data_IF_896761223867
#
_entry.id   IF_896761223867
#
_cell.length_a   1.000
_cell.length_b   1.000
_cell.length_c   1.000
_cell.angle_alpha   90.00
_cell.angle_beta   90.00
_cell.angle_gamma   90.00
#
_symmetry.space_group_name_H-M   'P 1'
#
loop_
_entity.id
_entity.type
_entity.pdbx_description
1 polymer ?
#
# COMPACT_ATOMS: atom_id res chain seq x y z
N UNK A 1 4.98 28.55 -5.75
CA UNK A 1 4.14 27.70 -5.68
C UNK A 1 2.90 28.73 -4.67
N UNK A 2 2.22 29.26 -5.01
CA UNK A 2 1.29 29.99 -4.32
C UNK A 2 0.13 29.01 -3.68
N UNK A 3 0.38 28.03 -2.55
CA UNK A 3 -0.52 27.44 -2.13
C UNK A 3 0.65 26.74 -0.73
N UNK A 4 0.02 26.54 0.58
CA UNK A 4 0.47 25.95 1.73
C UNK A 4 1.00 24.38 1.56
N UNK A 5 1.50 23.53 2.14
CA UNK A 5 1.50 21.94 2.50
C UNK A 5 0.79 21.56 2.77
N UNK A 6 -0.48 22.03 3.89
CA UNK A 6 -1.89 21.65 3.88
C UNK A 6 -2.77 21.66 2.82
N UNK A 7 -2.91 22.39 1.96
CA UNK A 7 -3.52 23.06 0.62
C UNK A 7 -3.13 21.33 -0.16
N UNK A 8 -2.14 21.36 -0.50
CA UNK A 8 -1.24 20.65 -1.31
C UNK A 8 -1.98 18.92 -1.13
N UNK A 9 -1.37 18.55 0.76
CA UNK A 9 -1.58 17.79 1.51
C UNK A 9 -3.75 17.09 1.22
N UNK A 10 -4.34 18.44 1.38
CA UNK A 10 -5.84 18.34 1.29
C UNK A 10 -6.22 17.45 0.07
N UNK A 11 -5.49 18.21 -1.43
CA UNK A 11 -5.70 17.86 -2.68
C UNK A 11 -5.14 16.25 -3.05
N UNK A 12 -4.30 16.17 -2.76
CA UNK A 12 -3.58 14.82 -2.40
C UNK A 12 -4.50 13.72 -1.93
N UNK A 13 -5.09 14.16 -0.85
CA UNK A 13 -6.36 12.76 0.07
C UNK A 13 -7.51 13.39 -0.65
N UNK A 14 -8.08 14.37 -2.01
CA UNK A 14 -9.26 14.18 -2.70
C UNK A 14 -10.13 15.10 -1.59
N UNK A 15 -9.70 15.55 -0.81
CA UNK A 15 -10.92 16.20 0.69
C UNK A 15 -11.62 17.04 -0.23
N UNK A 16 -13.29 17.14 -0.25
CA UNK A 16 -14.35 18.11 -0.68
C UNK A 16 -14.65 19.50 -0.16
N UNK A 17 -13.66 20.01 0.42
CA UNK A 17 -13.70 21.19 0.91
C UNK A 17 -12.30 22.03 -0.07
N UNK A 18 -11.94 21.58 -1.01
CA UNK A 18 -11.08 21.79 -1.54
C UNK A 18 -11.44 22.28 -2.95
N UNK A 19 -11.46 22.98 -3.73
CA UNK A 19 -12.40 23.70 -4.69
C UNK A 19 -11.39 22.84 -6.24
N UNK A 20 -12.10 22.46 -7.11
CA UNK A 20 -11.79 21.92 -8.84
C UNK A 20 -10.89 22.88 -8.86
N UNK A 21 -10.73 23.88 -9.22
CA UNK A 21 -9.85 24.98 -10.07
C UNK A 21 -8.47 24.51 -8.90
N UNK A 22 -8.87 24.54 -7.44
CA UNK A 22 -7.74 24.49 -7.24
C UNK A 22 -7.02 22.79 -6.76
N UNK A 23 -7.70 22.17 -6.85
CA UNK A 23 -7.08 20.18 -7.43
C UNK A 23 -6.41 20.64 -8.74
N UNK A 24 -6.74 20.93 -9.88
CA UNK A 24 -6.29 21.09 -11.42
C UNK A 24 -4.88 21.97 -10.74
N UNK A 25 -4.67 23.00 -9.96
CA UNK A 25 -3.55 23.82 -10.23
C UNK A 25 -2.72 22.96 -9.33
N UNK A 26 -2.83 22.64 -8.46
CA UNK A 26 -1.79 21.89 -7.63
C UNK A 26 -1.34 20.21 -8.67
N UNK A 27 -2.26 19.70 -9.36
CA UNK A 27 -1.88 18.47 -10.06
C UNK A 27 -1.19 18.88 -11.07
N UNK A 28 -1.23 19.82 -11.67
CA UNK A 28 -0.39 21.03 -12.85
C UNK A 28 0.91 20.89 -11.86
N UNK A 29 1.08 21.85 -11.05
CA UNK A 29 2.30 21.67 -10.40
C UNK A 29 3.07 20.57 -9.72
N UNK A 30 2.65 19.63 -9.23
CA UNK A 30 2.69 18.45 -9.00
C UNK A 30 3.66 17.47 -10.01
N UNK A 31 2.73 17.71 -11.30
CA UNK A 31 3.55 17.33 -12.62
C UNK A 31 4.80 17.72 -13.48
N UNK A 32 4.81 19.33 -12.94
CA UNK A 32 5.73 20.30 -13.60
C UNK A 32 6.93 19.75 -12.38
N UNK A 33 6.76 19.51 -11.68
CA UNK A 33 7.52 19.46 -10.39
C UNK A 33 8.56 17.65 -10.10
N UNK A 34 7.69 16.70 -10.94
CA UNK A 34 7.82 15.48 -10.81
C UNK A 34 7.59 14.96 -9.28
N UNK A 35 6.87 15.47 -8.71
CA UNK A 35 6.58 15.45 -7.23
C UNK A 35 5.65 14.22 -7.47
N UNK A 36 5.98 12.92 -6.32
CA UNK A 36 5.35 12.10 -5.92
C UNK A 36 5.13 12.20 -4.58
N UNK A 37 3.98 11.56 -3.98
CA UNK A 37 3.53 11.64 -2.76
C UNK A 37 4.35 10.44 -2.50
N UNK A 38 4.90 10.40 -0.94
CA UNK A 38 5.32 9.59 -0.16
C UNK A 38 4.61 8.56 0.62
N UNK A 39 4.39 7.76 -0.13
CA UNK A 39 3.18 6.33 0.87
C UNK A 39 3.46 6.43 2.32
N UNK A 40 4.74 6.22 2.28
CA UNK A 40 5.50 5.36 4.35
C UNK A 40 5.10 7.29 4.97
N UNK A 41 5.28 8.27 4.52
CA UNK A 41 5.31 9.39 5.31
C UNK A 41 3.25 9.69 5.33
N UNK A 42 2.66 9.15 4.26
CA UNK A 42 1.27 9.32 4.46
C UNK A 42 0.94 7.75 5.32
N UNK A 43 1.43 7.10 5.35
CA UNK A 43 0.99 5.80 6.28
C UNK A 43 1.50 5.92 7.78
N UNK A 44 2.90 6.85 7.86
CA UNK A 44 2.95 6.64 9.28
C UNK A 44 1.74 7.87 10.14
N UNK A 45 1.74 9.26 8.92
CA UNK A 45 0.37 10.49 9.57
C UNK A 45 -0.63 9.64 9.73
N UNK A 46 -1.43 8.58 9.08
CA UNK A 46 -2.29 8.02 8.91
C UNK A 46 -2.38 6.83 10.15
N UNK A 47 -1.28 6.33 10.63
CA UNK A 47 -0.85 5.60 11.40
C UNK A 47 -1.44 3.83 10.95
N UNK A 48 -1.69 4.00 9.53
CA UNK A 48 -2.00 2.79 8.83
C UNK A 48 -1.40 2.51 7.47
N UNK A 49 -0.35 1.21 7.48
CA UNK A 49 -0.06 1.63 6.22
C UNK A 49 -1.28 1.11 4.74
N UNK A 50 -2.11 0.45 5.03
CA UNK A 50 -3.01 0.00 3.97
C UNK A 50 -2.28 -1.33 3.49
N UNK A 51 -1.64 -1.97 4.30
CA UNK A 51 -0.70 -3.93 4.05
C UNK A 51 -1.40 -4.64 4.74
N UNK A 52 -1.66 -5.63 4.12
CA UNK A 52 -2.13 -6.82 4.97
C UNK A 52 -1.02 -7.72 4.35
N UNK A 53 -0.53 -8.34 5.56
CA UNK A 53 1.19 -9.07 5.57
C UNK A 53 0.23 -10.43 5.60
N UNK A 54 0.58 -11.48 4.38
CA UNK A 54 0.39 -12.78 4.28
C UNK A 54 1.68 -13.90 3.91
N UNK A 55 2.08 -14.77 5.59
CA UNK A 55 2.77 -15.62 5.51
C UNK A 55 2.60 -16.91 5.22
N UNK A 56 3.69 -17.53 3.61
CA UNK A 56 3.26 -18.72 3.47
C UNK A 56 4.17 -19.76 4.24
N UNK A 57 4.07 -20.97 4.78
CA UNK A 57 5.16 -21.39 5.28
C UNK A 57 5.77 -21.99 4.06
N UNK A 58 7.03 -22.35 4.07
CA UNK A 58 8.02 -22.78 2.99
C UNK A 58 8.61 -24.24 2.78
N UNK A 59 7.64 -24.57 3.40
CA UNK A 59 6.97 -25.96 3.06
C UNK A 59 6.91 -25.82 1.12
N UNK A 60 6.14 -24.54 1.13
CA UNK A 60 6.15 -23.86 -0.31
C UNK A 60 7.15 -24.11 -1.46
N UNK A 61 7.93 -24.93 -1.41
CA UNK A 61 8.86 -25.38 -2.65
C UNK A 61 8.08 -26.08 -3.34
N UNK A 62 6.90 -26.85 -2.97
CA UNK A 62 5.70 -27.67 -3.51
C UNK A 62 4.60 -26.57 -3.95
N UNK A 63 4.19 -25.47 -3.05
CA UNK A 63 2.96 -24.61 -3.09
C UNK A 63 3.38 -23.66 -4.37
N UNK A 64 4.16 -23.23 -4.62
CA UNK A 64 3.93 -22.78 -6.09
C UNK A 64 3.75 -23.25 -7.42
N UNK A 65 4.46 -24.70 -7.17
CA UNK A 65 4.49 -24.78 -8.57
C UNK A 65 2.51 -26.01 -8.21
N UNK A 66 1.83 -26.09 -7.24
CA UNK A 66 0.63 -26.27 -6.97
C UNK A 66 -0.30 -25.33 -7.22
N UNK A 67 -1.15 -25.43 -8.01
CA UNK A 67 -2.47 -24.61 -8.68
C UNK A 67 -2.87 -24.07 -7.65
N UNK A 68 -3.24 -24.58 -6.49
CA UNK A 68 -4.13 -23.63 -5.25
C UNK A 68 -3.50 -22.22 -4.77
N UNK A 69 -2.24 -22.94 -4.19
CA UNK A 69 -2.05 -21.34 -3.78
C UNK A 69 -1.69 -19.70 -5.01
N UNK A 70 -1.27 -19.70 -5.96
CA UNK A 70 -1.66 -18.66 -6.99
C UNK A 70 -2.84 -18.17 -6.93
N UNK A 71 -3.92 -19.48 -6.72
CA UNK A 71 -5.23 -19.43 -6.52
C UNK A 71 -5.61 -18.59 -5.34
N UNK A 72 -5.39 -18.98 -4.42
CA UNK A 72 -5.70 -18.40 -3.10
C UNK A 72 -4.53 -16.60 -2.97
N UNK A 73 -3.61 -16.49 -3.64
CA UNK A 73 -2.96 -15.23 -3.50
C UNK A 73 -3.58 -14.47 -4.39
N UNK A 74 -4.28 -14.84 -5.22
CA UNK A 74 -4.87 -14.00 -6.28
C UNK A 74 -6.31 -13.64 -5.98
N UNK A 75 -7.29 -14.59 -4.86
CA UNK A 75 -8.65 -14.26 -4.58
C UNK A 75 -8.11 -13.06 -3.06
N UNK A 76 -6.75 -13.31 -2.53
CA UNK A 76 -6.88 -12.54 -1.82
C UNK A 76 -6.50 -11.39 -2.19
N UNK A 77 -5.09 -11.49 -3.23
CA UNK A 77 -4.93 -9.58 -3.62
C UNK A 77 -6.07 -9.11 -4.17
N UNK A 78 -7.05 -9.78 -5.18
CA UNK A 78 -8.42 -9.32 -5.74
C UNK A 78 -9.11 -8.13 -4.44
N UNK A 79 -9.54 -9.26 -3.51
CA UNK A 79 -10.24 -8.78 -2.51
C UNK A 79 -9.33 -7.47 -1.58
N UNK A 80 -8.04 -7.79 -1.24
CA UNK A 80 -7.57 -6.57 -0.82
C UNK A 80 -7.34 -5.40 -1.46
N UNK A 81 -7.27 -5.52 -2.77
CA UNK A 81 -6.97 -4.61 -4.03
C UNK A 81 -8.57 -3.47 -3.60
N UNK A 82 -9.71 -4.10 -4.16
CA UNK A 82 -10.89 -3.55 -4.19
C UNK A 82 -11.02 -3.07 -2.55
N UNK A 83 -10.80 -3.46 -1.45
CA UNK A 83 -11.01 -2.65 -0.60
C UNK A 83 -9.87 -1.47 0.02
N UNK A 84 -8.84 -1.17 -0.96
CA UNK A 84 -7.31 -0.37 -0.97
C UNK A 84 -6.61 -0.76 -0.36
N UNK A 85 -6.80 -1.90 0.10
CA UNK A 85 -5.32 -2.85 0.44
C UNK A 85 -4.23 -3.33 -0.49
N UNK A 86 -2.98 -2.95 0.17
CA UNK A 86 -1.85 -3.89 -0.60
C UNK A 86 -1.55 -5.27 0.35
N UNK A 87 -0.97 -6.09 -1.07
CA UNK A 87 -0.70 -7.28 0.21
C UNK A 87 0.87 -7.29 0.20
N UNK A 88 1.49 -7.96 1.25
CA UNK A 88 3.25 -7.98 1.60
C UNK A 88 3.23 -9.43 1.64
N UNK A 89 3.84 -10.03 0.73
CA UNK A 89 4.05 -11.58 0.87
C UNK A 89 5.55 -11.82 1.42
N UNK A 90 5.24 -13.20 2.13
CA UNK A 90 6.66 -13.56 3.01
C UNK A 90 6.52 -14.85 3.15
N UNK A 91 7.36 -16.03 2.71
CA UNK A 91 8.06 -16.96 2.54
C UNK A 91 8.70 -17.49 3.66
N UNK A 92 8.20 -18.72 4.44
CA UNK A 92 8.90 -18.73 5.80
C UNK A 92 9.41 -20.64 6.03
N UNK A 93 10.50 -21.14 6.00
CA UNK A 93 10.99 -22.55 6.18
C UNK A 93 10.69 -23.09 7.28
N UNK A 94 10.88 -22.13 8.10
CA UNK A 94 10.94 -22.73 9.74
C UNK A 94 9.53 -21.71 10.75
N UNK A 95 9.37 -22.25 11.62
CA UNK A 95 8.27 -22.27 12.60
C UNK A 95 8.86 -20.76 13.39
N UNK A 96 10.27 -20.70 13.49
CA UNK A 96 11.20 -19.96 14.12
C UNK A 96 11.02 -18.62 13.10
N UNK A 97 11.30 -18.56 11.51
CA UNK A 97 11.33 -17.73 10.89
C UNK A 97 10.21 -17.21 10.59
N UNK A 98 8.98 -18.07 11.00
CA UNK A 98 7.62 -17.37 11.00
C UNK A 98 6.98 -16.45 11.88
N UNK A 99 7.47 -16.84 13.27
CA UNK A 99 7.51 -15.89 14.34
C UNK A 99 8.29 -14.93 13.94
N UNK A 100 9.61 -14.84 13.82
CA UNK A 100 10.18 -13.46 13.22
C UNK A 100 9.73 -12.98 12.36
N UNK A 101 8.92 -13.05 11.58
CA UNK A 101 8.20 -12.42 10.46
C UNK A 101 6.94 -12.29 10.83
N UNK A 102 6.56 -12.24 11.91
CA UNK A 102 5.44 -11.64 12.57
C UNK A 102 5.26 -11.16 13.16
N UNK A 103 7.15 -10.71 13.86
CA UNK A 103 7.18 -9.75 14.71
C UNK A 103 8.26 -8.44 13.95
N UNK A 104 8.46 -9.02 13.22
CA UNK A 104 8.59 -7.19 11.89
C UNK A 104 7.60 -6.58 11.34
N UNK A 105 6.59 -7.22 11.14
CA UNK A 105 5.45 -6.80 10.89
C UNK A 105 4.62 -5.94 11.40
#
# INVERSE_FOLDING_TARGET
>A
TKVSASTVSRVIADHPRISVATKEKVHRIMKELNYHPNIIARSLVNRSTKIIGVIVPGMAEQSFQHPFFPELLGGIGSMAYEMGYKILLSNVSTVEEEKQTVKEF
#
